data_IF_015878232238
#
_entry.id   IF_015878232238
#
_cell.length_a   1.000
_cell.length_b   1.000
_cell.length_c   1.000
_cell.angle_alpha   90.00
_cell.angle_beta   90.00
_cell.angle_gamma   90.00
#
_symmetry.space_group_name_H-M   'P 1'
#
loop_
_entity.id
_entity.type
_entity.pdbx_description
1 polymer ?
#
# COMPACT_ATOMS: atom_id res chain seq x y z
N UNK A 1 28.54 -39.27 -60.60
CA UNK A 1 28.04 -40.14 -59.62
C UNK A 1 29.26 -40.33 -58.20
N UNK A 2 28.88 -40.02 -57.15
CA UNK A 2 29.67 -39.81 -56.03
C UNK A 2 28.86 -40.75 -54.61
N UNK A 3 29.36 -41.07 -53.93
CA UNK A 3 28.41 -42.02 -53.47
C UNK A 3 28.09 -41.37 -51.55
N UNK A 4 26.55 -41.91 -51.48
CA UNK A 4 26.02 -41.62 -50.21
C UNK A 4 26.81 -42.09 -49.17
N UNK A 5 26.94 -41.55 -47.86
CA UNK A 5 26.98 -42.31 -46.84
C UNK A 5 26.27 -42.54 -45.81
N UNK A 6 25.84 -43.89 -45.41
CA UNK A 6 24.92 -43.77 -44.53
C UNK A 6 25.40 -43.97 -43.10
N UNK A 7 25.04 -42.90 -42.46
CA UNK A 7 25.29 -43.01 -40.85
C UNK A 7 24.36 -44.02 -40.12
N UNK A 8 25.29 -45.11 -39.30
CA UNK A 8 24.61 -45.60 -38.66
C UNK A 8 23.60 -45.70 -37.96
N UNK A 9 22.50 -46.19 -37.56
CA UNK A 9 21.24 -45.95 -36.78
C UNK A 9 21.53 -46.03 -34.79
N UNK A 10 23.12 -46.68 -34.59
CA UNK A 10 22.99 -46.99 -33.26
C UNK A 10 23.55 -45.88 -32.43
N UNK A 11 23.97 -44.72 -32.97
CA UNK A 11 24.55 -43.29 -32.75
C UNK A 11 23.24 -42.56 -32.57
N UNK A 12 22.31 -42.91 -32.42
CA UNK A 12 20.65 -41.94 -32.59
C UNK A 12 20.23 -42.43 -31.70
N UNK A 13 20.25 -43.05 -31.38
CA UNK A 13 19.52 -44.10 -29.88
C UNK A 13 20.30 -42.92 -28.64
N UNK A 14 21.75 -42.94 -28.31
CA UNK A 14 22.29 -42.01 -27.38
C UNK A 14 22.16 -40.93 -27.07
N UNK A 15 21.88 -40.02 -28.46
CA UNK A 15 21.73 -38.43 -28.23
C UNK A 15 20.45 -38.30 -27.69
N UNK A 16 19.16 -39.18 -28.06
CA UNK A 16 18.13 -38.94 -28.09
C UNK A 16 17.86 -39.27 -26.29
N UNK A 17 18.72 -40.47 -25.72
CA UNK A 17 18.34 -40.86 -23.98
C UNK A 17 19.03 -39.46 -23.01
N UNK A 18 19.84 -38.75 -23.57
CA UNK A 18 20.68 -37.87 -22.95
C UNK A 18 19.93 -36.62 -22.63
N UNK A 19 19.26 -36.22 -23.90
CA UNK A 19 18.04 -35.08 -24.22
C UNK A 19 16.80 -35.18 -23.31
N UNK A 20 16.55 -36.42 -23.33
CA UNK A 20 15.28 -36.81 -22.07
C UNK A 20 15.67 -36.96 -21.12
N UNK A 21 16.89 -37.32 -20.30
CA UNK A 21 17.27 -37.12 -18.90
C UNK A 21 17.35 -35.64 -18.53
N UNK A 22 18.37 -35.37 -19.32
CA UNK A 22 18.07 -33.34 -19.13
C UNK A 22 16.45 -32.74 -19.17
N UNK A 23 15.89 -33.27 -19.79
CA UNK A 23 14.55 -32.60 -20.03
C UNK A 23 13.97 -32.74 -18.75
N UNK A 24 14.21 -34.15 -17.98
CA UNK A 24 13.63 -35.02 -16.93
C UNK A 24 14.35 -34.13 -15.49
N UNK A 25 15.08 -33.41 -15.84
CA UNK A 25 15.91 -33.02 -14.58
C UNK A 25 15.99 -31.62 -14.32
N UNK A 26 15.00 -30.54 -15.97
CA UNK A 26 14.80 -29.40 -16.02
C UNK A 26 13.48 -29.72 -15.19
N UNK A 27 12.70 -30.64 -15.40
CA UNK A 27 11.01 -30.36 -14.97
C UNK A 27 11.11 -30.79 -13.35
N UNK A 28 12.16 -31.68 -13.32
CA UNK A 28 12.21 -31.63 -11.25
C UNK A 28 12.82 -30.77 -10.33
N UNK A 29 13.30 -29.53 -11.56
CA UNK A 29 14.01 -28.37 -10.56
C UNK A 29 12.74 -27.42 -10.62
N UNK A 30 11.89 -27.17 -10.83
CA UNK A 30 10.84 -26.62 -10.67
C UNK A 30 10.29 -26.06 -9.40
N UNK A 31 10.92 -26.33 -8.31
CA UNK A 31 10.16 -25.93 -7.37
C UNK A 31 9.56 -24.37 -7.34
N UNK A 32 8.46 -23.83 -6.94
CA UNK A 32 7.65 -22.71 -6.75
C UNK A 32 8.11 -22.37 -5.59
N UNK A 33 9.48 -21.27 -6.20
CA UNK A 33 9.76 -20.58 -5.31
C UNK A 33 8.66 -19.59 -4.13
N UNK A 34 7.82 -19.81 -3.28
CA UNK A 34 6.53 -19.53 -3.01
C UNK A 34 7.61 -18.26 -2.18
N UNK A 35 7.03 -16.84 -2.68
CA UNK A 35 7.34 -16.05 -1.76
C UNK A 35 7.13 -15.78 -0.83
N UNK A 36 8.12 -15.91 0.38
CA UNK A 36 7.70 -16.09 1.70
C UNK A 36 7.71 -14.91 1.74
N UNK A 37 6.59 -14.05 2.60
CA UNK A 37 6.72 -13.05 3.31
C UNK A 37 7.31 -12.76 4.35
N UNK A 38 8.42 -11.94 3.89
CA UNK A 38 9.89 -11.06 4.81
C UNK A 38 9.55 -10.34 5.67
N UNK A 39 9.21 -10.44 6.88
CA UNK A 39 8.85 -9.08 7.86
C UNK A 39 10.20 -8.96 8.48
N UNK A 40 11.09 -7.78 8.05
CA UNK A 40 12.36 -7.98 8.55
C UNK A 40 11.53 -6.52 10.11
N UNK A 41 11.87 -7.64 11.28
CA UNK A 41 11.80 -6.80 12.75
C UNK A 41 13.15 -6.02 12.98
N UNK A 42 13.41 -4.80 13.11
CA UNK A 42 14.71 -4.49 13.59
C UNK A 42 14.54 -3.49 14.53
N UNK A 43 15.14 -4.01 15.72
CA UNK A 43 15.24 -2.86 17.13
C UNK A 43 15.20 -4.33 17.96
N UNK A 44 15.46 -4.87 19.76
CA UNK A 44 15.56 -5.32 20.30
C UNK A 44 15.02 -4.81 21.24
N UNK A 45 13.33 -5.39 21.36
CA UNK A 45 12.43 -4.87 22.73
C UNK A 45 11.50 -4.55 22.43
N UNK A 46 10.76 -4.87 21.15
CA UNK A 46 9.50 -3.62 20.93
C UNK A 46 8.31 -5.17 22.08
N UNK A 47 8.24 -4.21 22.14
CA UNK A 47 6.75 -5.05 23.28
C UNK A 47 5.57 -5.36 22.09
N UNK A 48 5.77 -6.60 21.96
CA UNK A 48 4.35 -7.03 21.00
C UNK A 48 2.94 -7.76 21.74
N UNK A 49 1.92 -7.52 21.64
CA UNK A 49 0.67 -8.22 21.37
C UNK A 49 0.91 -9.30 21.45
N UNK A 50 0.66 -10.44 22.62
CA UNK A 50 0.51 -11.94 22.45
C UNK A 50 -1.35 -12.38 21.93
N UNK A 51 -1.23 -12.52 20.63
CA UNK A 51 -2.90 -13.20 20.61
C UNK A 51 -3.14 -14.55 19.63
N UNK A 52 -3.49 -15.19 20.01
CA UNK A 52 -4.03 -16.64 19.75
C UNK A 52 -5.42 -16.29 18.22
N UNK A 53 -5.07 -16.85 17.60
CA UNK A 53 -6.22 -16.78 16.65
C UNK A 53 -6.93 -18.14 15.95
N UNK A 54 -7.80 -18.49 16.59
CA UNK A 54 -8.22 -19.57 16.29
C UNK A 54 -9.06 -20.23 14.70
N UNK A 55 -8.93 -21.25 14.29
CA UNK A 55 -9.65 -20.92 12.93
C UNK A 55 -11.32 -21.16 13.36
N UNK A 56 -11.90 -20.39 12.44
CA UNK A 56 -13.39 -20.49 12.51
C UNK A 56 -14.02 -21.79 11.91
N UNK A 57 -14.55 -22.01 13.34
CA UNK A 57 -15.61 -23.68 12.74
C UNK A 57 -16.78 -23.26 12.13
N UNK A 58 -17.54 -24.66 11.66
CA UNK A 58 -18.02 -24.81 10.66
C UNK A 58 -17.99 -25.50 9.32
N UNK A 59 -17.09 -24.46 8.13
CA UNK A 59 -16.78 -24.89 6.92
C UNK A 59 -14.81 -24.57 7.64
N UNK A 60 -14.65 -25.79 7.36
CA UNK A 60 -13.18 -25.45 7.51
C UNK A 60 -11.93 -25.02 6.76
N UNK A 61 -12.40 -25.29 5.36
CA UNK A 61 -11.26 -24.40 4.56
C UNK A 61 -11.74 -23.47 4.20
N UNK A 62 -12.96 -22.63 4.39
CA UNK A 62 -12.72 -21.27 4.66
C UNK A 62 -13.17 -20.92 5.72
N UNK A 63 -13.49 -21.38 6.77
CA UNK A 63 -13.01 -20.73 8.05
C UNK A 63 -11.38 -20.49 8.36
N UNK A 64 -10.23 -21.99 7.98
CA UNK A 64 -9.19 -21.56 8.28
C UNK A 64 -8.87 -20.57 6.85
N UNK A 65 -9.11 -20.64 6.30
CA UNK A 65 -8.64 -19.07 5.02
C UNK A 65 -8.58 -17.50 5.63
N UNK A 66 -10.20 -17.42 6.23
CA UNK A 66 -10.28 -16.81 7.19
C UNK A 66 -9.16 -16.30 8.41
N UNK A 67 -9.14 -17.22 8.94
CA UNK A 67 -7.82 -16.77 10.20
C UNK A 67 -6.98 -16.23 9.54
N UNK A 68 -6.14 -17.01 8.63
CA UNK A 68 -5.05 -17.10 8.05
C UNK A 68 -4.83 -15.89 7.46
N UNK A 69 -5.96 -14.80 6.82
CA UNK A 69 -5.60 -13.37 6.57
C UNK A 69 -5.81 -12.61 7.61
N UNK A 70 -6.70 -12.98 8.89
CA UNK A 70 -6.57 -12.28 9.97
C UNK A 70 -5.18 -12.62 10.53
N UNK A 71 -4.48 -13.63 11.02
CA UNK A 71 -3.17 -14.26 11.46
C UNK A 71 -1.79 -12.90 10.44
N UNK A 72 -2.28 -13.15 9.04
CA UNK A 72 -1.27 -12.13 8.48
C UNK A 72 -1.45 -10.89 8.62
N UNK A 73 -2.81 -10.10 8.68
CA UNK A 73 -2.86 -9.22 8.95
C UNK A 73 -2.16 -8.42 10.31
N UNK A 74 -2.34 -9.00 11.20
CA UNK A 74 -1.95 -8.66 12.51
C UNK A 74 0.04 -9.01 12.89
N UNK A 75 0.40 -9.95 12.15
CA UNK A 75 1.35 -10.37 11.92
C UNK A 75 2.42 -9.26 11.07
N UNK A 76 1.51 -8.54 10.26
CA UNK A 76 2.43 -8.13 9.22
C UNK A 76 2.57 -6.59 9.93
N UNK A 77 1.90 -6.35 11.02
CA UNK A 77 2.70 -5.00 11.45
C UNK A 77 3.25 -4.83 12.76
N UNK A 78 4.18 -6.06 12.64
CA UNK A 78 5.11 -6.29 13.80
C UNK A 78 4.74 -6.48 15.29
N UNK A 79 3.74 -5.86 15.70
CA UNK A 79 3.12 -5.50 16.87
C UNK A 79 2.74 -6.34 17.79
N UNK A 80 2.29 -7.76 16.89
CA UNK A 80 1.96 -8.69 17.42
C UNK A 80 2.34 -9.76 17.37
N UNK A 81 2.35 -11.10 18.08
CA UNK A 81 3.15 -11.99 18.39
C UNK A 81 2.18 -13.23 18.62
N UNK A 82 2.09 -13.98 17.51
CA UNK A 82 1.15 -14.68 17.07
C UNK A 82 1.04 -16.10 17.62
N UNK A 83 0.07 -16.78 18.80
CA UNK A 83 0.37 -17.78 19.79
C UNK A 83 -0.66 -18.71 18.76
N UNK A 84 -0.04 -20.06 18.43
CA UNK A 84 -0.90 -21.02 17.70
C UNK A 84 -1.76 -21.81 18.35
N UNK A 85 -3.19 -21.44 17.88
CA UNK A 85 -4.31 -21.78 18.03
C UNK A 85 -5.19 -22.54 16.98
N UNK A 86 -4.51 -22.88 15.48
CA UNK A 86 -5.16 -23.49 14.63
C UNK A 86 -5.58 -25.02 15.38
N UNK A 87 -7.05 -25.42 14.79
CA UNK A 87 -7.30 -26.23 14.55
C UNK A 87 -7.67 -26.79 16.71
N UNK A 88 -8.45 -25.60 17.27
CA UNK A 88 -8.45 -25.65 18.53
C UNK A 88 -9.77 -26.21 18.67
N UNK A 89 -10.81 -26.21 17.84
CA UNK A 89 -12.33 -26.53 17.48
C UNK A 89 -13.71 -25.46 18.28
N UNK A 90 -12.65 -23.91 18.67
CA UNK A 90 -13.58 -23.19 19.29
C UNK A 90 -14.57 -22.90 18.83
N UNK A 91 -15.60 -22.73 18.78
CA UNK A 91 -17.02 -21.88 18.09
C UNK A 91 -16.75 -20.27 19.16
N UNK A 92 -18.14 -20.12 17.96
CA UNK A 92 -18.33 -18.31 18.85
C UNK A 92 -19.98 -18.66 20.01
N UNK A 93 -19.80 -20.37 20.06
CA UNK A 93 -20.13 -20.19 21.75
C UNK A 93 -20.10 -21.13 22.82
N UNK A 94 -18.71 -21.52 22.44
CA UNK A 94 -17.35 -21.92 23.18
C UNK A 94 -16.89 -20.81 24.30
N UNK A 95 -17.20 -21.38 25.82
CA UNK A 95 -16.54 -21.17 27.05
C UNK A 95 -15.27 -20.74 27.12
N UNK A 96 -14.65 -20.09 26.89
CA UNK A 96 -13.01 -19.79 27.03
C UNK A 96 -12.27 -20.11 28.55
N UNK A 97 -11.59 -21.26 28.13
CA UNK A 97 -10.29 -21.96 29.25
C UNK A 97 -9.57 -21.01 29.30
N UNK A 98 -9.58 -19.76 29.88
CA UNK A 98 -8.52 -18.72 30.28
C UNK A 98 -7.36 -19.00 30.89
N UNK A 99 -7.23 -19.80 31.64
CA UNK A 99 -6.41 -20.41 32.36
C UNK A 99 -5.22 -20.95 31.19
N UNK A 100 -5.58 -22.08 30.00
CA UNK A 100 -5.21 -22.42 29.25
C UNK A 100 -4.48 -21.79 28.04
N UNK A 101 -5.31 -20.67 28.09
CA UNK A 101 -4.88 -19.86 26.56
C UNK A 101 -3.68 -18.85 27.27
N UNK A 102 -3.80 -18.17 28.59
CA UNK A 102 -2.97 -17.44 29.51
C UNK A 102 -1.71 -18.76 29.59
N UNK A 103 -1.57 -19.71 29.46
CA UNK A 103 -0.73 -20.54 30.16
C UNK A 103 0.33 -20.84 28.94
N UNK A 104 -0.50 -20.94 27.24
CA UNK A 104 0.40 -21.06 25.85
C UNK A 104 0.52 -19.56 25.88
N UNK A 105 0.42 -18.71 26.77
CA UNK A 105 1.23 -17.05 26.93
C UNK A 105 0.34 -16.05 25.54
N UNK A 106 -0.81 -16.43 25.37
CA UNK A 106 -2.03 -15.43 24.57
C UNK A 106 -2.21 -14.73 25.68
N UNK A 107 -2.31 -13.32 25.69
CA UNK A 107 -3.07 -12.58 25.92
C UNK A 107 -4.66 -12.07 25.59
N UNK A 108 -4.71 -12.31 24.35
CA UNK A 108 -5.95 -12.23 23.72
C UNK A 108 -6.37 -13.44 22.85
N UNK A 109 -7.42 -13.88 22.48
CA UNK A 109 -8.11 -15.02 21.56
C UNK A 109 -9.09 -14.67 21.16
N UNK A 110 -9.05 -14.41 19.74
CA UNK A 110 -9.81 -14.71 18.55
C UNK A 110 -10.52 -16.15 17.92
N UNK A 111 -11.48 -16.33 18.04
CA UNK A 111 -12.75 -17.52 18.01
C UNK A 111 -13.91 -17.08 17.16
N UNK A 112 -14.27 -17.71 16.62
CA UNK A 112 -15.93 -17.96 15.72
C UNK A 112 -16.24 -18.96 15.21
N UNK A 113 -17.27 -18.77 13.95
CA UNK A 113 -17.92 -19.69 13.55
C UNK A 113 -17.78 -18.57 11.99
N UNK A 114 -18.32 -19.42 11.03
CA UNK A 114 -18.08 -19.42 9.69
C UNK A 114 -19.52 -20.40 9.07
N UNK A 115 -20.71 -20.01 9.06
CA UNK A 115 -21.61 -21.23 8.17
C UNK A 115 -21.82 -20.88 6.66
N UNK A 116 -22.64 -21.37 5.95
CA UNK A 116 -22.68 -21.07 4.90
C UNK A 116 -24.88 -21.33 4.54
N UNK A 117 -25.16 -19.93 4.39
CA UNK A 117 -26.88 -19.68 4.59
C UNK A 117 -27.27 -20.41 3.26
N UNK A 118 -28.84 -20.66 3.04
CA UNK A 118 -29.37 -21.24 2.22
C UNK A 118 -29.29 -20.73 1.16
N UNK A 119 -29.19 -19.50 1.08
CA UNK A 119 -29.21 -18.30 0.08
C UNK A 119 -27.62 -18.33 -0.77
N UNK A 120 -27.09 -19.17 -0.17
CA UNK A 120 -25.52 -19.19 -0.69
C UNK A 120 -24.05 -18.27 -0.36
N UNK A 121 -24.84 -16.99 0.50
CA UNK A 121 -23.82 -16.20 1.46
C UNK A 121 -23.69 -17.09 2.71
N UNK A 122 -22.78 -16.55 3.60
CA UNK A 122 -21.85 -16.83 4.50
C UNK A 122 -21.91 -16.02 5.73
N UNK A 123 -22.85 -16.35 7.07
CA UNK A 123 -23.24 -16.19 8.43
C UNK A 123 -21.31 -16.22 9.06
N UNK A 124 -21.06 -15.40 9.31
CA UNK A 124 -19.55 -15.41 10.04
C UNK A 124 -19.78 -14.72 11.84
N UNK A 125 -19.30 -14.90 12.55
CA UNK A 125 -19.02 -14.68 13.74
C UNK A 125 -18.19 -14.80 14.11
N UNK A 126 -17.35 -13.70 15.02
CA UNK A 126 -16.60 -13.66 15.56
C UNK A 126 -16.69 -13.21 17.20
N UNK A 127 -15.90 -13.65 18.10
CA UNK A 127 -15.19 -12.97 19.52
C UNK A 127 -14.17 -12.49 19.34
N UNK A 128 -13.82 -11.62 20.53
CA UNK A 128 -12.43 -11.63 20.95
C UNK A 128 -12.48 -11.22 22.35
N UNK A 129 -11.75 -12.65 23.57
CA UNK A 129 -11.68 -12.14 24.38
C UNK A 129 -9.88 -11.95 24.53
N UNK A 130 -9.79 -11.31 26.52
CA UNK A 130 -8.78 -11.02 27.53
C UNK A 130 -8.69 -11.94 28.31
N UNK A 131 -7.14 -12.57 28.56
CA UNK A 131 -7.25 -13.95 28.87
C UNK A 131 -6.88 -13.47 30.45
N UNK A 132 -6.38 -12.26 30.16
CA UNK A 132 -5.89 -11.77 31.56
C UNK A 132 -6.66 -11.06 32.26
N UNK A 133 -7.65 -10.33 31.82
CA UNK A 133 -8.87 -9.99 32.60
C UNK A 133 -9.90 -10.77 32.57
N UNK A 134 -9.86 -12.05 32.02
CA UNK A 134 -10.72 -12.75 32.25
C UNK A 134 -12.35 -12.37 31.31
N UNK A 135 -12.60 -11.52 30.27
CA UNK A 135 -13.77 -10.98 29.62
C UNK A 135 -13.49 -11.10 28.39
N UNK A 136 -14.97 -11.14 27.53
CA UNK A 136 -15.06 -10.39 25.90
C UNK A 136 -14.39 -9.00 26.19
N UNK A 137 -13.59 -8.86 25.20
CA UNK A 137 -13.59 -7.33 24.51
C UNK A 137 -14.55 -7.09 23.22
N UNK A 138 -14.98 -8.10 22.14
CA UNK A 138 -15.75 -7.35 21.37
C UNK A 138 -16.65 -8.86 20.89
N UNK A 139 -17.01 -8.62 20.16
CA UNK A 139 -18.09 -9.72 18.66
C UNK A 139 -19.39 -9.07 18.03
N UNK A 140 -19.08 -10.01 16.92
CA UNK A 140 -19.84 -8.99 15.95
C UNK A 140 -20.17 -10.11 14.69
N UNK A 141 -21.61 -9.88 14.21
CA UNK A 141 -21.00 -10.89 13.21
C UNK A 141 -21.44 -10.27 11.34
N UNK A 142 -20.50 -10.96 11.04
CA UNK A 142 -20.98 -10.55 9.34
C UNK A 142 -21.91 -11.62 8.69
N UNK A 143 -22.54 -10.64 7.15
CA UNK A 143 -23.15 -11.52 6.16
C UNK A 143 -22.43 -10.73 4.92
N UNK A 144 -21.94 -12.30 4.29
CA UNK A 144 -21.22 -11.97 2.70
C UNK A 144 -21.34 -12.92 1.98
N UNK A 145 -20.78 -12.58 0.58
CA UNK A 145 -20.80 -13.57 -0.52
C UNK A 145 -19.43 -14.45 -0.31
N UNK A 146 -19.11 -15.28 -1.12
CA UNK A 146 -17.77 -16.02 -0.99
C UNK A 146 -16.53 -14.75 -1.45
N UNK A 147 -16.77 -14.14 -2.28
CA UNK A 147 -16.39 -12.95 -3.01
C UNK A 147 -16.00 -12.13 -1.76
N UNK A 148 -16.40 -11.60 -0.97
CA UNK A 148 -16.32 -10.66 0.61
C UNK A 148 -15.66 -11.29 1.99
N UNK A 149 -15.85 -12.92 1.67
CA UNK A 149 -14.78 -13.34 2.80
C UNK A 149 -13.78 -12.83 2.90
N UNK A 150 -12.58 -12.60 2.42
CA UNK A 150 -11.42 -11.63 2.23
C UNK A 150 -11.48 -10.74 3.28
N UNK A 151 -12.24 -9.90 2.54
CA UNK A 151 -12.55 -8.56 2.99
C UNK A 151 -13.23 -8.35 4.31
N UNK A 152 -14.08 -9.54 4.74
CA UNK A 152 -14.80 -9.52 6.13
C UNK A 152 -13.67 -10.01 7.47
N UNK A 153 -12.73 -10.85 6.65
CA UNK A 153 -11.83 -11.02 7.56
C UNK A 153 -10.58 -9.80 7.75
N UNK A 154 -10.11 -9.40 6.70
CA UNK A 154 -9.82 -7.64 7.10
C UNK A 154 -10.07 -6.58 8.32
N UNK A 155 -11.57 -6.98 7.95
CA UNK A 155 -12.58 -6.10 8.59
C UNK A 155 -12.40 -7.15 10.33
N UNK A 156 -12.34 -8.32 10.26
CA UNK A 156 -12.28 -8.73 11.83
C UNK A 156 -10.64 -8.53 12.66
N UNK A 157 -9.99 -8.19 11.34
CA UNK A 157 -8.40 -7.79 11.60
C UNK A 157 -8.45 -6.07 12.07
N UNK A 158 -8.85 -5.26 11.41
CA UNK A 158 -8.97 -3.86 11.86
C UNK A 158 -9.68 -4.11 13.29
N UNK A 159 -11.26 -4.75 13.86
CA UNK A 159 -11.40 -4.57 15.17
C UNK A 159 -11.06 -5.34 16.13
N UNK A 160 -9.54 -6.35 15.85
CA UNK A 160 -8.84 -6.62 16.66
C UNK A 160 -7.79 -5.80 17.24
N UNK A 161 -7.13 -5.62 15.89
CA UNK A 161 -6.23 -4.45 16.31
C UNK A 161 -6.68 -3.32 16.97
N UNK A 162 -7.67 -2.81 16.74
CA UNK A 162 -8.07 -1.57 17.45
C UNK A 162 -8.81 -1.48 18.52
N UNK A 163 -9.38 -3.28 19.36
CA UNK A 163 -9.66 -3.22 20.44
C UNK A 163 -8.33 -3.63 21.21
N UNK A 164 -7.49 -3.52 20.93
CA UNK A 164 -5.68 -4.37 21.88
C UNK A 164 -5.26 -2.94 21.54
N UNK A 165 -4.82 -2.27 20.80
CA UNK A 165 -4.18 -1.48 20.59
C UNK A 165 -4.70 0.42 20.61
N UNK A 166 -6.22 0.35 20.69
CA UNK A 166 -6.38 1.78 20.41
C UNK A 166 -6.34 2.56 19.30
N UNK A 167 -5.90 1.82 18.51
CA UNK A 167 -5.82 2.51 16.97
C UNK A 167 -6.40 1.51 15.96
N UNK A 168 -7.62 2.40 14.87
CA UNK A 168 -7.97 2.17 13.73
C UNK A 168 -6.84 1.50 12.86
N UNK A 169 -7.60 0.17 12.85
CA UNK A 169 -7.31 -0.71 11.92
C UNK A 169 -7.22 -0.48 10.19
N UNK A 170 -6.01 -0.66 9.47
CA UNK A 170 -6.28 -0.40 8.38
C UNK A 170 -6.06 -1.40 6.83
N UNK A 171 -6.32 -2.58 7.60
CA UNK A 171 -6.10 -3.62 6.68
C UNK A 171 -7.42 -3.90 5.39
N UNK A 172 -8.49 -3.45 6.57
CA UNK A 172 -9.75 -3.33 5.84
C UNK A 172 -9.77 -2.42 4.09
N UNK A 173 -8.36 -1.27 4.20
CA UNK A 173 -8.30 0.00 2.99
C UNK A 173 -7.70 -0.91 1.83
N UNK A 174 -7.56 -0.04 0.89
CA UNK A 174 -7.13 -0.28 -0.47
C UNK A 174 -6.26 0.59 -1.02
N UNK A 175 -4.79 0.21 -1.30
CA UNK A 175 -3.84 0.80 -2.57
C UNK A 175 -4.04 0.65 -3.97
N UNK A 176 -3.37 1.72 -4.20
CA UNK A 176 -3.56 2.07 -5.78
C UNK A 176 -2.00 2.16 -6.34
N UNK A 177 -1.36 1.79 -7.49
CA UNK A 177 -0.38 1.61 -8.00
C UNK A 177 -0.29 1.89 -9.67
N UNK A 178 0.66 2.45 -10.42
CA UNK A 178 0.85 2.38 -11.82
C UNK A 178 1.84 1.30 -12.17
N UNK A 179 1.09 0.21 -12.81
CA UNK A 179 1.98 -1.16 -13.35
C UNK A 179 2.27 -0.80 -14.41
N UNK A 180 3.41 -0.78 -14.96
CA UNK A 180 4.06 -0.75 -16.50
C UNK A 180 4.23 -2.14 -16.87
N UNK A 181 3.67 -3.01 -17.84
CA UNK A 181 4.29 -4.23 -18.28
C UNK A 181 4.31 -4.19 -19.79
N UNK A 182 5.30 -4.71 -20.47
CA UNK A 182 5.33 -4.62 -21.57
C UNK A 182 5.60 -3.02 -22.32
N UNK A 183 4.08 -3.34 -23.52
CA UNK A 183 4.21 -1.75 -23.72
C UNK A 183 3.07 -0.70 -23.14
N UNK A 184 2.01 -1.49 -22.22
CA UNK A 184 0.54 -1.11 -21.31
C UNK A 184 1.29 -0.56 -20.11
N UNK A 185 0.66 0.47 -19.40
CA UNK A 185 0.65 1.08 -18.06
C UNK A 185 -1.18 0.42 -18.02
N UNK A 186 -0.65 0.08 -16.45
CA UNK A 186 -2.61 -0.36 -15.81
C UNK A 186 -2.38 0.46 -14.39
N UNK A 187 -3.62 1.30 -14.07
CA UNK A 187 -3.92 2.00 -12.96
C UNK A 187 -4.47 0.55 -12.15
N UNK A 188 -3.29 0.02 -11.02
CA UNK A 188 -4.39 -1.29 -10.12
C UNK A 188 -4.77 -0.59 -9.32
N UNK A 189 -6.10 -1.52 -8.40
CA UNK A 189 -6.66 -1.03 -7.29
C UNK A 189 -6.40 -2.15 -6.67
N UNK A 190 -5.76 -2.61 -5.22
CA UNK A 190 -5.64 -3.69 -4.49
C UNK A 190 -5.96 -3.80 -3.33
N UNK A 191 -6.36 -4.68 -2.47
CA UNK A 191 -6.05 -4.74 -1.03
C UNK A 191 -5.04 -4.21 -0.34
N UNK A 192 -5.32 -3.55 1.04
CA UNK A 192 -4.04 -3.11 1.77
C UNK A 192 -2.68 -4.02 1.90
N UNK A 193 -3.24 -5.19 1.30
CA UNK A 193 -2.06 -5.89 1.44
C UNK A 193 -1.63 -6.71 0.14
N UNK A 194 -2.04 -5.95 -1.10
CA UNK A 194 -1.32 -6.08 -2.64
C UNK A 194 -1.77 -7.13 -2.93
N UNK A 195 -3.08 -7.79 -2.52
CA UNK A 195 -4.02 -8.72 -3.05
C UNK A 195 -5.08 -8.45 -3.92
N UNK A 196 -5.95 -8.84 -4.24
CA UNK A 196 -6.96 -9.17 -5.37
C UNK A 196 -6.51 -7.62 -6.40
N UNK A 197 -5.96 -7.39 -6.88
CA UNK A 197 -5.08 -6.35 -7.90
C UNK A 197 -6.55 -6.47 -9.09
N UNK A 198 -6.81 -5.20 -8.87
CA UNK A 198 -8.16 -4.92 -10.08
C UNK A 198 -7.56 -4.03 -10.89
N UNK A 199 -7.68 -3.99 -12.37
CA UNK A 199 -7.44 -2.80 -13.22
C UNK A 199 -8.15 -2.13 -13.49
N UNK A 200 -7.91 -0.47 -13.04
CA UNK A 200 -9.17 0.36 -13.16
C UNK A 200 -9.00 1.11 -14.18
N UNK A 201 -7.97 1.33 -14.85
CA UNK A 201 -7.18 1.52 -16.53
C UNK A 201 -6.67 1.27 -17.08
N UNK A 202 -6.38 0.68 -18.13
CA UNK A 202 -5.45 0.26 -18.71
C UNK A 202 -5.32 1.18 -20.10
N UNK A 203 -3.76 1.68 -20.33
CA UNK A 203 -3.40 2.68 -21.55
C UNK A 203 -2.15 1.87 -22.14
N UNK A 204 -1.94 2.63 -23.48
CA UNK A 204 -0.84 2.49 -24.21
C UNK A 204 -0.06 3.65 -23.87
N UNK A 205 -0.23 4.37 -23.19
CA UNK A 205 0.67 5.63 -22.57
C UNK A 205 0.68 5.87 -21.54
N UNK A 206 1.64 6.42 -20.77
CA UNK A 206 2.02 6.86 -19.46
C UNK A 206 0.39 7.35 -18.40
N UNK A 207 0.44 6.79 -17.18
CA UNK A 207 -0.51 6.93 -16.21
C UNK A 207 0.50 7.25 -14.90
N UNK A 208 0.18 8.72 -14.52
CA UNK A 208 1.35 8.99 -13.27
C UNK A 208 0.23 9.37 -12.62
N UNK A 209 1.10 9.75 -11.38
CA UNK A 209 0.64 10.72 -10.16
C UNK A 209 -1.11 9.97 -9.50
N UNK A 210 -1.07 8.64 -9.15
CA UNK A 210 -2.73 8.46 -8.82
C UNK A 210 -2.61 9.00 -7.26
N UNK A 211 -3.66 9.36 -6.91
CA UNK A 211 -4.04 9.76 -5.60
C UNK A 211 -5.28 9.37 -5.42
N UNK A 212 -5.78 9.15 -4.46
CA UNK A 212 -7.18 8.91 -3.65
C UNK A 212 -8.31 10.44 -3.18
N UNK A 213 -9.10 9.87 -3.31
CA UNK A 213 -10.54 11.33 -2.78
C UNK A 213 -10.54 10.55 -1.20
N UNK A 214 -10.60 11.78 -0.73
CA UNK A 214 -10.56 11.54 1.08
C UNK A 214 -11.44 10.35 1.08
N UNK A 215 -12.77 10.12 0.56
CA UNK A 215 -13.85 9.59 0.80
C UNK A 215 -13.29 8.18 0.01
N UNK A 216 -12.34 7.94 -0.67
CA UNK A 216 -12.04 6.70 -1.32
C UNK A 216 -12.48 6.38 -2.56
N UNK A 217 -13.72 7.08 -3.01
CA UNK A 217 -14.24 7.04 -4.13
C UNK A 217 -13.71 7.48 -5.72
N UNK A 218 -12.46 8.19 -5.40
CA UNK A 218 -12.21 8.65 -6.93
C UNK A 218 -10.82 8.75 -6.14
N UNK A 219 -10.07 8.46 -7.98
CA UNK A 219 -8.50 8.80 -8.22
C UNK A 219 -8.51 9.52 -8.83
N UNK A 220 -7.69 10.87 -8.42
CA UNK A 220 -6.54 11.50 -9.48
C UNK A 220 -5.58 11.25 -10.11
N UNK A 221 -5.17 11.47 -11.21
CA UNK A 221 -4.20 10.59 -11.87
C UNK A 221 -4.08 11.99 -12.58
N UNK A 222 -2.59 11.83 -13.75
CA UNK A 222 -2.16 12.38 -15.11
C UNK A 222 -2.62 10.93 -15.85
N UNK A 223 -3.12 11.43 -17.04
CA UNK A 223 -2.77 10.58 -18.13
C UNK A 223 -2.31 11.37 -19.68
N UNK A 224 -1.35 10.57 -20.30
CA UNK A 224 -1.02 11.03 -21.66
C UNK A 224 -1.67 10.07 -22.86
N UNK A 225 -3.10 9.70 -22.49
CA UNK A 225 -3.47 9.40 -23.61
C UNK A 225 -4.15 10.33 -24.91
N UNK A 226 -4.45 11.17 -24.39
CA UNK A 226 -4.26 12.73 -25.41
C UNK A 226 -3.34 13.05 -26.44
N UNK A 227 -2.03 12.43 -26.19
CA UNK A 227 -0.80 13.07 -26.73
C UNK A 227 -0.07 14.14 -25.73
N UNK A 228 -0.74 14.56 -24.64
CA UNK A 228 -0.47 15.16 -23.90
C UNK A 228 -0.46 15.12 -22.06
N UNK A 229 0.41 15.51 -21.17
CA UNK A 229 -0.10 15.61 -19.79
C UNK A 229 -1.78 16.13 -19.56
N UNK A 230 -2.73 15.06 -19.04
CA UNK A 230 -4.15 16.02 -18.50
C UNK A 230 -4.31 15.23 -17.41
N UNK A 231 -4.84 15.63 -16.51
CA UNK A 231 -5.32 15.34 -14.83
C UNK A 231 -6.66 15.14 -15.02
N UNK A 232 -6.76 13.98 -14.64
CA UNK A 232 -8.34 13.64 -15.06
C UNK A 232 -8.66 13.04 -13.28
N UNK A 233 -9.55 13.26 -12.83
CA UNK A 233 -10.78 12.02 -11.70
C UNK A 233 -11.50 11.78 -12.41
N UNK A 234 -11.13 9.88 -11.47
CA UNK A 234 -12.19 9.11 -12.18
C UNK A 234 -12.75 8.19 -11.10
N UNK A 235 -14.07 8.51 -11.37
CA UNK A 235 -14.89 7.58 -10.40
C UNK A 235 -15.10 6.33 -10.47
N UNK A 236 -14.57 5.35 -9.33
CA UNK A 236 -14.32 4.02 -9.19
C UNK A 236 -15.21 3.07 -9.53
N UNK A 237 -16.25 3.64 -9.11
CA UNK A 237 -17.61 2.61 -8.84
C UNK A 237 -18.46 2.88 -10.14
N UNK A 238 -18.25 4.03 -10.95
CA UNK A 238 -18.98 3.94 -12.72
C UNK A 238 -17.91 3.75 -13.37
N UNK A 239 -17.12 3.87 -13.28
CA UNK A 239 -15.86 4.18 -14.20
C UNK A 239 -15.66 5.70 -15.16
N UNK A 240 -16.32 6.65 -14.53
CA UNK A 240 -16.46 7.87 -15.02
C UNK A 240 -15.44 8.72 -14.84
N UNK A 241 -14.58 9.47 -15.86
CA UNK A 241 -13.65 10.37 -15.73
C UNK A 241 -13.59 11.63 -16.39
N UNK A 242 -13.32 12.40 -15.41
CA UNK A 242 -13.54 13.99 -15.93
C UNK A 242 -12.15 14.49 -15.89
N UNK A 243 -11.91 15.22 -17.59
CA UNK A 243 -11.00 15.64 -17.22
C UNK A 243 -10.75 17.41 -16.46
N UNK A 244 -10.01 17.43 -15.31
CA UNK A 244 -9.90 18.78 -14.61
C UNK A 244 -8.98 19.41 -14.96
N UNK A 245 -8.02 19.34 -15.32
CA UNK A 245 -6.91 20.08 -16.13
C UNK A 245 -6.44 19.51 -17.59
N UNK A 246 -6.88 20.57 -18.50
CA UNK A 246 -6.14 20.25 -19.91
C UNK A 246 -5.46 21.39 -20.12
N UNK A 247 -4.97 22.29 -19.81
CA UNK A 247 -4.33 23.36 -20.23
C UNK A 247 -3.07 23.00 -20.81
N UNK A 248 -2.43 24.47 -22.05
CA UNK A 248 -1.56 24.37 -22.38
C UNK A 248 -0.25 24.12 -21.47
N UNK A 249 1.13 23.30 -22.00
CA UNK A 249 2.07 23.02 -21.04
C UNK A 249 2.04 21.50 -20.56
N UNK A 250 2.52 21.41 -19.34
CA UNK A 250 2.95 20.47 -18.35
C UNK A 250 1.22 20.53 -17.04
N UNK A 251 0.41 19.53 -17.51
CA UNK A 251 -0.34 19.47 -16.01
C UNK A 251 -0.05 18.43 -15.00
N UNK A 252 0.28 18.16 -14.08
CA UNK A 252 0.60 17.45 -13.24
C UNK A 252 0.46 17.14 -11.76
N UNK A 253 1.36 16.14 -11.14
CA UNK A 253 1.13 15.92 -10.01
C UNK A 253 -0.25 16.22 -8.80
N UNK A 254 -1.59 16.04 -9.16
CA UNK A 254 -2.63 16.07 -8.46
C UNK A 254 -2.61 15.99 -7.06
N UNK A 255 -3.53 16.32 -5.86
CA UNK A 255 -3.52 16.28 -4.40
C UNK A 255 -4.74 16.79 -4.39
N UNK A 256 -5.64 16.06 -3.41
CA UNK A 256 -6.46 16.40 -2.70
C UNK A 256 -7.22 16.89 -1.91
N UNK A 257 -7.39 17.95 -1.61
CA UNK A 257 -8.11 18.97 -0.83
C UNK A 257 -8.59 17.68 0.76
N UNK A 258 -8.82 18.00 2.02
CA UNK A 258 -9.05 16.88 3.09
C UNK A 258 -10.59 17.06 2.73
N UNK A 259 -11.24 18.23 2.43
CA UNK A 259 -12.84 17.82 2.28
C UNK A 259 -13.10 17.48 0.80
N UNK A 260 -12.23 16.79 0.02
CA UNK A 260 -12.13 16.08 -0.84
C UNK A 260 -13.01 17.38 -2.36
N UNK A 261 -13.22 18.57 -2.11
CA UNK A 261 -13.98 19.48 -2.97
C UNK A 261 -12.67 20.01 -3.99
N UNK A 262 -11.78 19.92 -4.00
CA UNK A 262 -10.21 20.71 -4.47
C UNK A 262 -9.14 19.80 -4.47
N UNK A 263 -8.48 20.22 -5.91
CA UNK A 263 -7.58 19.62 -5.85
C UNK A 263 -6.09 20.72 -5.86
N UNK A 264 -4.73 20.55 -5.58
CA UNK A 264 -3.67 21.05 -6.10
C UNK A 264 -3.45 20.22 -7.25
N UNK A 265 -2.62 21.07 -8.02
CA UNK A 265 -1.98 20.23 -9.41
C UNK A 265 -1.10 21.47 -9.80
N UNK A 266 -0.22 21.00 -10.50
CA UNK A 266 0.99 21.39 -11.36
C UNK A 266 0.80 21.92 -12.33
N UNK A 267 0.81 23.42 -12.85
CA UNK A 267 0.65 23.92 -14.00
C UNK A 267 2.21 24.32 -14.52
N UNK A 268 2.10 24.29 -16.04
CA UNK A 268 3.56 25.31 -16.49
C UNK A 268 3.11 26.29 -17.44
N UNK A 269 1.45 26.48 -17.27
CA UNK A 269 0.65 27.68 -18.14
C UNK A 269 1.44 29.14 -18.06
N UNK A 270 2.05 29.42 -17.35
CA UNK A 270 2.01 30.86 -16.86
C UNK A 270 4.05 30.81 -16.72
N UNK A 271 4.55 29.53 -17.25
CA UNK A 271 6.02 29.61 -17.18
C UNK A 271 6.78 28.60 -16.57
N UNK A 272 7.31 28.51 -15.56
CA UNK A 272 7.53 27.58 -14.45
C UNK A 272 6.82 26.45 -14.15
N UNK A 273 6.87 25.40 -13.86
CA UNK A 273 5.88 24.66 -12.74
C UNK A 273 5.55 24.86 -11.69
N UNK A 274 4.38 25.59 -11.64
CA UNK A 274 3.79 26.73 -10.23
C UNK A 274 2.64 25.60 -10.07
N UNK A 275 1.97 25.83 -8.63
CA UNK A 275 1.10 25.12 -7.94
C UNK A 275 -0.18 26.51 -8.03
N UNK A 276 -1.72 25.38 -8.25
CA UNK A 276 -2.83 26.15 -8.54
C UNK A 276 -3.23 25.02 -7.70
N UNK A 277 -4.90 25.95 -7.41
CA UNK A 277 -6.18 24.72 -6.93
C UNK A 277 -7.06 24.88 -7.97
N UNK A 278 -7.58 23.92 -8.23
CA UNK A 278 -8.92 23.86 -8.61
C UNK A 278 -9.88 23.17 -8.03
N UNK A 279 -10.90 23.13 -8.75
CA UNK A 279 -12.14 22.38 -8.13
C UNK A 279 -12.10 21.04 -8.60
N UNK A 280 -12.64 19.95 -8.29
CA UNK A 280 -12.80 18.52 -8.50
C UNK A 280 -13.40 18.08 -9.89
N UNK A 281 -14.51 19.46 -10.23
CA UNK A 281 -14.83 19.27 -11.51
C UNK A 281 -14.68 20.09 -12.37
N UNK A 282 -13.40 20.78 -12.31
CA UNK A 282 -12.63 21.72 -13.43
C UNK A 282 -12.68 23.13 -13.12
N UNK A 283 -13.55 23.43 -12.36
CA UNK A 283 -13.72 25.03 -11.87
C UNK A 283 -12.89 25.47 -11.03
N UNK A 284 -12.94 27.10 -10.59
CA UNK A 284 -12.68 27.70 -9.91
C UNK A 284 -10.60 27.92 -9.85
N UNK A 285 -10.51 28.00 -11.23
CA UNK A 285 -8.73 27.53 -11.40
C UNK A 285 -7.82 28.97 -10.25
N UNK A 286 -7.35 28.61 -9.39
CA UNK A 286 -6.34 29.73 -9.07
C UNK A 286 -5.13 29.45 -8.60
N UNK A 287 -4.12 30.10 -8.70
CA UNK A 287 -2.92 30.43 -8.95
C UNK A 287 -2.14 30.28 -7.14
N UNK A 288 -1.43 29.47 -6.89
CA UNK A 288 -1.09 29.67 -5.15
C UNK A 288 0.45 29.57 -4.83
N UNK A 289 1.19 29.70 -6.11
CA UNK A 289 2.60 30.14 -6.00
C UNK A 289 3.01 30.97 -6.71
N UNK A 290 3.77 31.78 -6.93
CA UNK A 290 4.89 32.68 -7.57
C UNK A 290 6.46 32.74 -7.35
N UNK A 291 6.52 31.73 -7.56
CA UNK A 291 8.18 31.74 -7.18
C UNK A 291 9.20 31.37 -8.86
N UNK A 292 10.39 32.12 -8.75
CA UNK A 292 11.45 31.65 -9.34
C UNK A 292 12.08 30.36 -9.67
N UNK A 293 11.13 29.07 -9.50
CA UNK A 293 11.86 28.16 -9.41
C UNK A 293 10.56 26.94 -10.25
N UNK A 294 10.90 25.74 -9.92
CA UNK A 294 9.73 24.77 -10.37
C UNK A 294 9.24 24.50 -8.74
N UNK A 295 7.96 24.42 -8.97
CA UNK A 295 7.25 24.14 -7.30
C UNK A 295 6.39 23.50 -7.89
N UNK A 296 6.27 21.49 -7.53
CA UNK A 296 5.73 20.77 -8.01
C UNK A 296 5.50 19.61 -6.77
N UNK A 297 4.82 18.66 -7.04
CA UNK A 297 4.44 17.60 -6.03
C UNK A 297 3.69 18.39 -4.56
N UNK A 298 2.41 18.82 -4.90
CA UNK A 298 2.07 19.60 -3.76
C UNK A 298 1.05 18.57 -2.74
N UNK A 299 1.19 18.45 -1.74
CA UNK A 299 0.12 17.86 -0.71
C UNK A 299 -0.69 18.89 0.31
N UNK A 300 -1.71 18.95 0.64
CA UNK A 300 -2.43 20.10 1.62
C UNK A 300 -2.29 19.42 3.24
N UNK A 301 -2.21 20.35 3.92
CA UNK A 301 -1.65 20.11 5.26
C UNK A 301 -3.45 19.19 5.79
N UNK A 302 -3.53 18.33 6.80
CA UNK A 302 -4.62 17.71 7.05
C UNK A 302 -6.18 19.01 7.68
N UNK A 303 -5.45 20.15 8.18
CA UNK A 303 -6.07 21.13 8.50
C UNK A 303 -7.28 22.11 6.90
N UNK A 304 -6.19 21.44 6.10
CA UNK A 304 -6.60 22.07 4.39
C UNK A 304 -6.00 23.77 4.33
N UNK A 305 -5.42 24.37 5.78
CA UNK A 305 -4.94 25.70 5.30
C UNK A 305 -3.65 25.93 4.28
N UNK A 306 -2.41 24.55 4.31
CA UNK A 306 -1.24 25.27 3.58
C UNK A 306 -1.13 24.46 2.99
N UNK A 307 -0.57 24.03 1.90
CA UNK A 307 0.21 23.37 0.52
C UNK A 307 1.70 23.28 1.30
N UNK A 308 2.29 21.58 1.33
CA UNK A 308 3.51 21.32 1.41
C UNK A 308 3.81 20.69 0.03
N UNK A 309 5.28 21.26 -0.14
CA UNK A 309 5.22 20.77 -2.05
C UNK A 309 7.09 21.24 -1.94
N UNK A 310 7.49 20.57 -3.24
CA UNK A 310 8.65 20.58 -3.72
C UNK A 310 8.43 22.23 -4.25
N UNK A 311 10.23 22.33 -3.98
CA UNK A 311 10.91 23.85 -4.63
C UNK A 311 12.31 23.87 -5.05
N UNK A 312 12.96 23.75 -5.91
CA UNK A 312 14.21 24.43 -6.51
C UNK A 312 14.38 25.58 -6.08
N UNK A 313 14.01 26.63 -5.84
CA UNK A 313 14.30 28.34 -5.52
C UNK A 313 15.77 28.43 -4.47
N UNK A 314 15.92 27.27 -4.41
CA UNK A 314 17.19 27.14 -3.06
C UNK A 314 18.15 26.95 -4.35
N UNK A 315 18.64 26.36 -5.56
CA UNK A 315 19.28 25.58 -5.95
C UNK A 315 19.19 24.13 -6.23
N UNK A 316 18.94 23.35 -5.10
CA UNK A 316 18.30 21.97 -4.93
C UNK A 316 16.73 21.98 -4.90
N UNK A 317 16.20 20.81 -4.98
CA UNK A 317 15.00 20.54 -5.16
C UNK A 317 14.98 20.66 -2.94
N UNK A 318 13.95 20.64 -2.43
CA UNK A 318 13.99 21.08 -1.04
C UNK A 318 11.76 20.83 -0.52
N UNK A 319 12.16 20.87 0.67
CA UNK A 319 10.40 20.48 0.68
C UNK A 319 10.14 22.13 1.25
N UNK A 320 9.18 22.93 0.94
CA UNK A 320 8.50 24.46 1.34
C UNK A 320 6.67 24.08 2.06
N UNK A 321 5.95 24.90 2.31
CA UNK A 321 4.99 25.02 2.87
C UNK A 321 4.41 26.43 2.58
N UNK A 322 3.80 26.99 2.16
CA UNK A 322 2.65 28.28 1.99
C UNK A 322 1.74 27.85 2.19
N UNK A 323 0.97 28.81 2.50
CA UNK A 323 -0.75 29.07 3.01
C UNK A 323 -1.55 29.51 1.63
N UNK A 324 -2.50 28.87 1.82
CA UNK A 324 -3.57 28.37 0.58
C UNK A 324 -4.29 29.99 -0.08
N UNK A 325 -3.75 30.98 0.39
CA UNK A 325 -4.38 32.41 -0.27
C UNK A 325 -2.64 32.90 -0.70
N UNK A 326 -1.94 31.83 -0.98
CA UNK A 326 -0.24 32.55 -1.00
C UNK A 326 0.86 32.89 -0.57
N UNK A 327 1.53 33.71 -0.67
CA UNK A 327 2.29 34.27 0.23
C UNK A 327 4.09 33.85 0.37
N UNK A 328 4.76 34.20 0.66
CA UNK A 328 5.91 33.69 1.45
C UNK A 328 6.13 32.18 1.33
N UNK A 329 6.46 31.15 1.03
CA UNK A 329 7.01 30.32 1.39
C UNK A 329 7.75 29.29 2.25
N UNK A 330 7.31 28.73 3.33
CA UNK A 330 8.29 28.59 4.43
C UNK A 330 9.37 26.91 4.04
N UNK A 331 10.67 27.47 4.08
CA UNK A 331 11.26 26.03 3.98
C UNK A 331 11.40 25.01 4.88
N UNK A 332 10.83 23.56 4.86
CA UNK A 332 11.03 22.80 5.81
C UNK A 332 12.09 21.68 5.98
N UNK A 333 12.80 21.17 4.60
CA UNK A 333 13.90 20.34 4.82
C UNK A 333 14.97 21.28 4.72
N UNK A 334 16.27 20.85 5.52
CA UNK A 334 17.46 21.55 5.74
C UNK A 334 18.74 20.47 5.77
N UNK A 335 18.67 19.10 5.41
CA UNK A 335 19.25 17.83 6.00
C UNK A 335 19.62 17.48 4.58
N UNK A 336 20.64 17.34 3.80
CA UNK A 336 20.92 17.13 2.42
C UNK A 336 20.60 17.85 1.16
N UNK A 337 21.12 17.94 0.35
CA UNK A 337 20.49 18.58 -1.22
C UNK A 337 19.31 18.47 -1.68
N UNK A 338 18.76 16.98 -1.74
CA UNK A 338 17.64 16.52 -2.79
C UNK A 338 16.75 16.06 -1.56
N UNK A 339 15.32 16.47 -1.41
CA UNK A 339 13.96 16.23 -0.68
C UNK A 339 13.20 16.44 -1.68
N UNK A 340 12.63 15.37 -2.35
CA UNK A 340 11.12 15.67 -2.75
C UNK A 340 10.35 14.61 -2.54
N UNK A 341 8.65 14.85 -2.90
CA UNK A 341 8.17 13.99 -2.77
C UNK A 341 7.28 13.91 -1.31
N UNK A 342 6.79 15.40 -0.83
CA UNK A 342 6.59 15.26 0.58
C UNK A 342 5.24 14.65 0.96
N UNK A 343 5.12 13.93 1.62
CA UNK A 343 3.82 13.32 2.11
C UNK A 343 3.84 14.00 4.00
N UNK A 344 2.49 14.20 4.06
CA UNK A 344 1.95 14.79 5.64
C UNK A 344 1.56 13.29 6.38
N UNK A 345 1.47 13.31 7.31
CA UNK A 345 0.81 11.96 8.49
C UNK A 345 -0.67 12.42 8.43
N UNK A 346 -1.77 11.77 8.49
CA UNK A 346 -3.57 11.57 8.76
C UNK A 346 -3.21 13.39 10.14
N UNK A 347 -2.42 12.84 11.36
CA UNK A 347 -2.30 13.94 12.35
C UNK A 347 -1.57 15.21 12.32
N UNK A 348 -1.36 15.58 10.77
CA UNK A 348 -0.41 16.62 10.44
C UNK A 348 0.96 16.75 11.36
N UNK A 349 1.64 15.86 12.23
CA UNK A 349 3.10 16.08 13.41
C UNK A 349 4.34 15.50 12.41
N UNK A 350 3.68 14.73 11.32
CA UNK A 350 4.96 13.67 10.53
C UNK A 350 4.83 14.22 9.35
N UNK A 351 6.23 14.37 8.64
CA UNK A 351 6.31 14.53 7.07
C UNK A 351 7.04 13.59 7.14
N UNK A 352 6.58 12.42 5.45
CA UNK A 352 7.67 11.54 4.99
C UNK A 352 8.13 12.14 3.73
N UNK A 353 9.42 12.29 2.88
CA UNK A 353 9.38 12.31 1.88
C UNK A 353 10.96 11.42 1.14
N UNK A 354 10.77 11.12 0.34
CA UNK A 354 12.16 11.03 -0.38
C UNK A 354 13.52 12.06 -0.39
N UNK A 355 14.49 11.10 0.71
CA UNK A 355 15.66 12.18 0.63
C UNK A 355 16.70 11.47 -0.67
N UNK A 356 17.75 12.13 -1.20
CA UNK A 356 18.98 11.69 -1.12
C UNK A 356 19.85 11.69 -0.31
N UNK A 357 20.65 10.41 -0.16
CA UNK A 357 21.81 10.43 1.05
C UNK A 357 22.53 9.44 0.76
N UNK A 358 23.95 9.92 0.51
CA UNK A 358 25.25 8.80 -0.06
C UNK A 358 24.83 8.50 -0.99
N UNK A 359 24.45 9.54 -2.36
CA UNK A 359 23.89 8.70 -2.87
C UNK A 359 23.00 7.83 -3.59
N UNK A 360 22.04 7.01 -2.89
CA UNK A 360 20.84 6.58 -2.59
C UNK A 360 19.57 7.36 -2.55
N UNK A 361 18.45 6.74 -3.00
CA UNK A 361 17.11 7.34 -2.57
C UNK A 361 16.47 6.44 -1.87
N UNK A 362 16.34 7.43 -0.13
CA UNK A 362 15.84 6.72 0.83
C UNK A 362 14.40 7.41 1.29
N UNK A 363 13.33 6.97 2.02
CA UNK A 363 12.21 7.69 2.64
C UNK A 363 13.09 7.87 3.88
N UNK A 364 12.89 9.04 3.90
CA UNK A 364 12.89 9.90 5.60
C UNK A 364 11.72 10.60 6.27
N UNK A 365 11.83 10.38 7.64
CA UNK A 365 10.88 11.04 8.35
C UNK A 365 11.29 12.51 9.24
N UNK A 366 10.49 13.63 8.98
CA UNK A 366 10.52 14.51 9.75
C UNK A 366 9.34 15.02 10.82
N UNK A 367 9.95 15.02 11.93
CA UNK A 367 8.99 15.63 13.08
C UNK A 367 8.82 17.22 12.85
N UNK A 368 7.75 17.82 12.80
CA UNK A 368 7.79 19.09 11.82
C UNK A 368 7.40 19.52 13.44
N UNK A 369 7.30 19.27 14.98
CA UNK A 369 7.38 20.18 15.72
C UNK A 369 8.78 20.68 16.38
N UNK A 370 9.67 19.44 16.13
CA UNK A 370 11.18 19.72 16.84
C UNK A 370 11.98 19.57 15.30
N UNK A 371 11.84 19.18 14.32
CA UNK A 371 12.63 19.43 13.24
C UNK A 371 13.61 17.75 13.29
N UNK A 372 13.22 17.15 14.25
CA UNK A 372 13.73 16.19 13.94
C UNK A 372 13.57 15.48 12.57
N UNK A 373 15.23 15.04 11.84
CA UNK A 373 15.14 14.02 10.69
C UNK A 373 15.57 12.55 10.93
N UNK A 374 14.71 11.33 10.68
CA UNK A 374 15.74 10.05 10.65
C UNK A 374 15.19 9.45 9.36
N UNK A 375 15.82 8.59 8.88
CA UNK A 375 15.69 7.71 7.32
C UNK A 375 15.12 6.45 8.07
N UNK A 376 13.71 5.97 7.92
CA UNK A 376 13.04 5.18 7.93
C UNK A 376 13.58 4.16 7.23
N UNK A 377 14.26 3.82 6.19
CA UNK A 377 14.67 3.10 5.15
C UNK A 377 16.31 3.17 4.43
N UNK A 378 16.82 1.91 4.36
CA UNK A 378 18.00 2.28 4.13
C UNK A 378 18.17 1.10 2.69
N UNK A 379 17.37 1.63 1.85
CA UNK A 379 17.34 1.33 0.65
C UNK A 379 18.02 2.44 -0.93
N UNK A 380 18.11 1.52 -1.63
CA UNK A 380 19.06 2.09 -2.49
C UNK A 380 18.06 3.15 -3.82
N UNK A 381 16.77 2.79 -3.94
CA UNK A 381 15.70 3.23 -4.44
C UNK A 381 14.58 3.44 -4.11
N UNK A 382 14.40 3.64 -2.91
CA UNK A 382 12.88 4.16 -2.37
C UNK A 382 12.25 5.24 -2.99
N UNK A 383 10.87 4.39 -2.88
CA UNK A 383 10.41 6.29 -4.06
C UNK A 383 9.14 6.16 -3.51
N UNK A 384 8.05 7.49 -3.69
CA UNK A 384 6.95 7.65 -4.04
C UNK A 384 6.23 6.84 -2.05
N UNK A 385 6.36 7.89 -1.10
CA UNK A 385 6.32 7.11 -0.39
C UNK A 385 4.67 7.66 0.17
N UNK A 386 3.87 6.84 0.93
CA UNK A 386 2.20 7.13 1.27
C UNK A 386 2.01 6.91 2.56
N UNK A 387 1.51 7.62 3.24
CA UNK A 387 0.94 7.02 4.80
C UNK A 387 -0.35 6.03 4.72
N UNK A 388 -0.81 5.16 5.57
CA UNK A 388 -1.61 4.78 5.56
C UNK A 388 -2.79 5.32 6.45
N UNK A 389 -4.11 5.45 6.37
CA UNK A 389 -5.04 6.30 7.04
C UNK A 389 -4.63 6.38 8.71
N UNK A 390 -4.17 5.58 9.12
CA UNK A 390 -3.73 5.30 10.48
C UNK A 390 -2.48 6.27 11.29
N UNK A 391 -1.87 6.41 10.13
CA UNK A 391 0.08 6.67 10.04
C UNK A 391 0.53 6.17 10.55
N UNK A 392 0.58 5.28 10.97
CA UNK A 392 1.07 4.21 11.45
C UNK A 392 2.29 3.46 10.47
N UNK A 393 1.74 3.37 9.17
CA UNK A 393 2.76 2.44 8.37
C UNK A 393 2.83 3.67 7.08
N UNK A 394 3.70 3.55 6.57
CA UNK A 394 4.00 4.21 5.27
C UNK A 394 4.40 3.09 3.90
N UNK A 395 3.19 2.92 3.09
CA UNK A 395 3.48 2.32 1.66
C UNK A 395 4.67 3.36 0.69
N UNK A 396 5.67 2.57 -0.05
CA UNK A 396 6.49 3.18 -1.06
C UNK A 396 7.00 1.90 -1.95
N UNK A 397 7.63 2.51 -2.87
CA UNK A 397 8.22 1.53 -4.01
C UNK A 397 9.41 1.86 -3.78
N UNK A 398 10.13 0.31 -4.26
CA UNK A 398 11.88 0.13 -3.80
C UNK A 398 11.74 -1.35 -5.01
N UNK A 399 13.26 -1.30 -4.90
CA UNK A 399 13.76 -2.20 -5.65
C UNK A 399 14.44 -3.41 -5.01
N UNK A 400 14.17 -4.50 -4.54
CA UNK A 400 14.63 -5.64 -4.13
C UNK A 400 14.93 -6.51 -4.91
N UNK A 401 16.44 -6.98 -4.55
CA UNK A 401 16.76 -8.21 -5.66
C UNK A 401 16.95 -8.50 -6.94
N UNK A 402 17.44 -7.36 -7.46
CA UNK A 402 17.04 -6.45 -8.47
C UNK A 402 15.22 -6.30 -9.26
N UNK A 403 14.18 -6.45 -8.47
CA UNK A 403 13.13 -6.23 -8.77
C UNK A 403 12.35 -5.10 -8.35
N UNK A 404 11.07 -4.50 -8.70
CA UNK A 404 10.37 -3.66 -7.82
C UNK A 404 9.28 -4.22 -7.34
N UNK A 405 8.90 -3.81 -6.19
CA UNK A 405 8.29 -4.27 -5.05
C UNK A 405 7.69 -2.57 -4.61
N UNK A 406 6.31 -3.78 -4.05
CA UNK A 406 5.64 -2.81 -3.32
C UNK A 406 5.97 -2.70 -1.35
N UNK A 407 6.57 -1.95 -0.83
CA UNK A 407 6.95 -2.45 0.34
C UNK A 407 6.48 -1.50 1.59
N UNK A 408 6.68 -1.81 2.73
CA UNK A 408 5.54 -0.85 3.87
C UNK A 408 6.98 -0.71 4.71
N UNK A 409 6.78 0.17 5.45
CA UNK A 409 7.57 0.62 6.38
C UNK A 409 6.76 1.00 7.56
N UNK A 410 7.01 0.57 9.07
CA UNK A 410 6.20 1.16 10.38
C UNK A 410 6.80 2.32 10.07
N UNK A 411 6.18 3.41 11.35
CA UNK A 411 6.05 4.79 11.00
C UNK A 411 7.44 5.48 11.61
N UNK A 412 7.68 4.51 12.73
CA UNK A 412 8.86 4.72 13.71
C UNK A 412 10.41 3.51 12.84
N UNK A 413 9.83 3.48 11.65
CA UNK A 413 11.20 2.88 11.04
C UNK A 413 11.74 1.22 11.53
N UNK A 414 10.87 0.55 12.57
CA UNK A 414 11.18 -1.00 13.17
C UNK A 414 11.16 -1.87 12.26
N UNK A 415 9.68 -1.91 11.90
CA UNK A 415 8.93 -3.16 10.95
C UNK A 415 9.13 -2.61 9.51
N UNK A 416 9.28 -3.42 8.49
CA UNK A 416 9.33 -3.39 7.20
C UNK A 416 9.32 -4.53 6.29
N UNK A 417 8.21 -4.41 5.32
CA UNK A 417 8.05 -5.93 4.46
C UNK A 417 8.05 -5.39 3.29
N UNK A 418 7.80 -6.49 2.53
CA UNK A 418 7.50 -6.43 1.13
C UNK A 418 5.75 -6.74 0.93
N UNK A 419 5.37 -6.13 0.47
CA UNK A 419 3.58 -6.57 -0.45
C UNK A 419 3.64 -7.33 -0.82
N UNK A 420 4.14 -7.25 -2.53
CA UNK A 420 3.90 -7.68 -3.70
C UNK A 420 5.27 -7.61 -4.50
N UNK A 421 5.41 -8.69 -5.04
CA UNK A 421 6.75 -8.84 -5.85
C UNK A 421 6.06 -9.08 -7.47
N UNK A 422 5.84 -7.81 -7.98
CA UNK A 422 5.50 -7.73 -9.09
C UNK A 422 6.54 -7.90 -10.42
N UNK A 423 5.59 -8.62 -11.88
CA UNK A 423 6.55 -8.71 -12.90
C UNK A 423 5.72 -7.47 -13.51
N UNK A 424 7.07 -6.61 -13.95
CA UNK A 424 7.20 -4.93 -14.76
C UNK A 424 7.56 -3.78 -13.89
N UNK A 425 7.40 -2.55 -14.16
CA UNK A 425 7.91 -1.56 -13.12
C UNK A 425 6.90 -1.22 -12.40
N UNK A 426 6.87 -0.87 -11.05
CA UNK A 426 5.61 -0.56 -10.18
C UNK A 426 5.71 1.06 -9.95
N UNK A 427 5.15 2.07 -10.09
CA UNK A 427 5.40 3.61 -10.10
C UNK A 427 4.54 3.53 -9.07
N UNK A 428 4.77 4.85 -8.17
CA UNK A 428 3.78 5.82 -7.23
C UNK A 428 2.54 5.04 -6.88
N UNK A 429 2.76 4.28 -5.58
CA UNK A 429 1.33 3.64 -4.87
C UNK A 429 1.13 4.69 -4.52
N UNK A 430 0.26 4.75 -4.00
CA UNK A 430 -0.70 5.32 -2.91
C UNK A 430 -2.15 4.40 -1.74
N UNK A 431 -1.62 4.70 -0.71
CA UNK A 431 -2.71 4.13 0.07
C UNK A 431 -4.30 5.01 0.28
N UNK A 432 -5.03 4.22 0.24
CA UNK A 432 -6.33 4.48 0.23
C UNK A 432 -6.61 4.76 1.88
N UNK A 433 -7.40 6.17 1.36
CA UNK A 433 -8.63 6.35 3.11
C UNK A 433 -8.83 5.22 3.59
N UNK A 434 -10.05 4.96 5.02
CA UNK A 434 -10.61 4.62 5.53
C UNK A 434 -12.20 4.20 4.18
N UNK A 435 -12.53 3.48 4.16
CA UNK A 435 -13.96 3.10 3.35
C UNK A 435 -15.18 3.57 4.70
N UNK A 436 -15.55 3.83 3.84
CA UNK A 436 -17.17 4.62 5.23
C UNK A 436 -18.20 3.13 4.46
#
# INVERSE_FOLDING_TARGET
MTPASRRSPIQALRTYGFGLLMLLAVLLAGRPAHAQLRVDISGTGATQYPVAIADFAGDATRGKALADVIRADLGRTGQFRLIDASNSGLTVDSAVNYDEWRGKGADFLSYGSITQTPDGRYDIRFRLADTVKRGQLDGVAFSGSEQELRRIAHQIADRIYEKITGIRGVFSTRIAYVLKQGGTYELQVADADGQNPQVALRSREPIISPRWSPDGARLAYVSFESGKPVVYVHTLATSARVPVANYKGNNSAPAWSPDGSKLAIVLTRDGLSQIYVIGADGSGLRRVTRSPGIDTEPTFTPDGRSIIFTSDRSGGPQIYQVGLDGGEARRLTFNGSYNVSPRISPDGSTLVYVARRDGAFRIASLNLSTGTETLLTNGNDDQSPSFAPNGMQVLYAAIQGGRNVLAVVSSDGRVRQTLSVLNGQINEPTWGPFTR
#
